data_IF_455298869896
#
_entry.id   IF_455298869896
#
_cell.length_a   1.000
_cell.length_b   1.000
_cell.length_c   1.000
_cell.angle_alpha   90.00
_cell.angle_beta   90.00
_cell.angle_gamma   90.00
#
_symmetry.space_group_name_H-M   'P 1'
#
loop_
_entity.id
_entity.type
_entity.pdbx_description
1 polymer ?
#
# COMPACT_ATOMS: atom_id res chain seq x y z
N UNK A 1 59.65 -51.34 15.72
CA UNK A 1 58.81 -51.91 17.10
C UNK A 1 59.29 -50.17 17.69
N UNK A 2 58.26 -48.82 17.41
CA UNK A 2 58.45 -47.86 18.49
C UNK A 2 56.97 -47.66 19.57
N UNK A 3 58.01 -48.22 21.04
CA UNK A 3 56.83 -47.31 22.05
C UNK A 3 55.93 -46.55 22.30
N UNK A 4 55.13 -47.66 23.08
CA UNK A 4 53.57 -46.66 23.72
C UNK A 4 54.08 -45.84 24.30
N UNK A 5 53.47 -45.05 24.37
CA UNK A 5 53.45 -43.61 25.20
C UNK A 5 52.24 -43.16 26.23
N UNK A 6 51.95 -42.94 26.80
CA UNK A 6 51.24 -42.67 28.20
C UNK A 6 50.14 -41.59 27.61
N UNK A 7 48.55 -42.30 27.57
CA UNK A 7 47.44 -41.18 27.30
C UNK A 7 47.88 -39.32 28.20
N UNK A 8 47.44 -38.75 27.64
CA UNK A 8 47.49 -37.29 28.60
C UNK A 8 46.20 -37.25 29.36
N UNK A 9 46.90 -37.07 30.75
CA UNK A 9 46.00 -36.61 31.60
C UNK A 9 45.08 -35.35 31.70
N UNK A 10 43.70 -35.88 31.20
CA UNK A 10 42.48 -34.50 30.92
C UNK A 10 42.38 -34.17 32.59
N UNK A 11 42.95 -32.61 32.40
CA UNK A 11 42.74 -31.53 33.71
C UNK A 11 41.10 -31.96 33.10
N UNK A 12 40.17 -31.89 34.44
CA UNK A 12 39.02 -31.97 34.52
C UNK A 12 38.97 -30.53 34.67
N UNK A 13 38.65 -29.32 34.02
CA UNK A 13 38.27 -27.89 34.25
C UNK A 13 36.85 -27.93 34.95
N UNK A 14 36.75 -27.29 35.88
CA UNK A 14 36.06 -27.26 36.79
C UNK A 14 34.59 -26.85 36.05
N UNK A 15 33.48 -27.01 36.44
CA UNK A 15 32.51 -26.99 35.78
C UNK A 15 32.03 -25.54 36.30
N UNK A 16 32.39 -24.70 36.65
CA UNK A 16 31.97 -23.18 36.89
C UNK A 16 31.84 -22.17 36.14
N UNK A 17 33.05 -22.62 35.26
CA UNK A 17 33.49 -21.81 33.87
C UNK A 17 32.51 -21.76 33.18
N UNK A 18 32.12 -22.66 32.78
CA UNK A 18 31.02 -23.06 31.13
C UNK A 18 29.86 -22.17 31.36
N UNK A 19 29.14 -22.08 32.69
CA UNK A 19 27.81 -21.49 32.76
C UNK A 19 27.94 -19.92 32.97
N UNK A 20 29.00 -19.48 33.66
CA UNK A 20 28.93 -18.11 33.63
C UNK A 20 28.34 -16.97 32.35
N UNK A 21 28.72 -17.79 31.24
CA UNK A 21 28.47 -17.21 30.30
C UNK A 21 26.98 -17.38 29.23
N UNK A 22 26.41 -18.25 29.80
CA UNK A 22 24.88 -18.59 29.51
C UNK A 22 24.20 -17.51 29.60
N UNK A 23 24.41 -16.70 31.00
CA UNK A 23 23.12 -15.73 31.37
C UNK A 23 22.80 -14.19 31.26
N UNK A 24 24.17 -14.25 29.81
CA UNK A 24 23.80 -12.93 29.25
C UNK A 24 23.01 -13.10 28.30
N UNK A 25 22.16 -14.16 27.77
CA UNK A 25 21.53 -14.38 26.43
C UNK A 25 19.77 -14.84 27.32
N UNK A 26 19.67 -14.21 28.16
CA UNK A 26 18.31 -14.51 28.63
C UNK A 26 18.07 -13.73 29.94
N UNK A 27 16.80 -13.08 29.65
CA UNK A 27 15.70 -11.88 30.35
C UNK A 27 15.78 -12.70 31.87
N UNK A 28 15.85 -11.45 33.17
CA UNK A 28 15.56 -12.19 34.21
C UNK A 28 14.08 -13.30 34.49
N UNK A 29 13.08 -12.53 33.56
CA UNK A 29 12.09 -13.63 33.73
C UNK A 29 12.09 -14.80 33.16
N UNK A 30 13.34 -15.10 32.38
CA UNK A 30 13.25 -16.57 31.84
C UNK A 30 13.80 -17.67 33.00
N UNK A 31 14.58 -17.06 34.30
CA UNK A 31 14.80 -17.70 35.30
C UNK A 31 14.04 -18.32 36.06
N UNK A 32 13.93 -19.58 37.13
CA UNK A 32 12.96 -19.85 37.95
C UNK A 32 12.44 -18.71 39.32
N UNK A 33 11.65 -18.75 39.93
CA UNK A 33 11.81 -17.50 41.20
C UNK A 33 12.38 -18.17 42.30
N UNK A 34 12.84 -19.45 42.24
CA UNK A 34 13.74 -20.03 43.09
C UNK A 34 15.12 -19.30 42.76
N UNK A 35 15.63 -19.43 41.27
CA UNK A 35 16.67 -18.69 41.30
C UNK A 35 16.73 -17.61 41.30
N UNK A 36 16.17 -16.56 41.02
CA UNK A 36 15.98 -15.44 41.07
C UNK A 36 15.90 -14.43 42.58
N UNK A 37 14.90 -15.30 43.60
CA UNK A 37 14.94 -15.38 44.89
C UNK A 37 16.57 -15.46 45.55
N UNK A 38 17.28 -16.22 45.19
CA UNK A 38 18.75 -16.98 45.73
C UNK A 38 19.78 -15.95 45.03
N UNK A 39 19.73 -15.83 43.83
CA UNK A 39 20.17 -14.36 43.60
C UNK A 39 20.46 -13.34 44.45
N UNK A 40 18.94 -12.48 44.15
CA UNK A 40 18.77 -11.41 45.19
C UNK A 40 19.50 -11.58 46.37
N UNK A 41 19.22 -12.59 47.37
CA UNK A 41 19.65 -12.80 48.74
C UNK A 41 21.21 -13.02 48.86
N UNK A 42 22.08 -13.11 47.18
CA UNK A 42 23.38 -13.16 47.46
C UNK A 42 23.53 -14.85 48.04
N UNK A 43 22.94 -15.87 47.81
CA UNK A 43 23.16 -17.12 48.59
C UNK A 43 23.97 -18.02 47.05
N UNK A 44 24.48 -18.85 47.24
CA UNK A 44 25.27 -19.88 46.31
C UNK A 44 24.34 -20.51 45.78
N UNK A 45 24.16 -20.73 44.73
CA UNK A 45 22.78 -21.20 44.05
C UNK A 45 22.96 -21.77 42.21
N UNK A 46 22.60 -22.31 42.14
CA UNK A 46 22.87 -23.01 40.25
C UNK A 46 21.67 -21.94 39.56
N UNK A 47 22.00 -21.63 38.61
CA UNK A 47 20.64 -21.14 37.49
C UNK A 47 20.38 -21.71 37.01
N UNK A 48 18.89 -21.76 37.19
CA UNK A 48 17.45 -22.48 36.75
C UNK A 48 17.03 -22.13 35.60
N UNK A 49 16.51 -22.30 34.44
CA UNK A 49 15.63 -21.33 33.38
C UNK A 49 14.51 -22.19 34.00
N UNK A 50 13.39 -21.45 33.05
CA UNK A 50 11.95 -21.97 32.85
C UNK A 50 11.95 -22.86 31.46
N UNK A 51 10.86 -23.77 31.61
CA UNK A 51 11.04 -24.75 30.40
C UNK A 51 10.83 -24.08 29.40
N UNK A 52 10.19 -23.00 29.16
CA UNK A 52 9.69 -22.17 28.39
C UNK A 52 10.69 -21.04 27.88
N UNK A 53 11.94 -21.24 28.23
CA UNK A 53 12.99 -20.13 28.16
C UNK A 53 13.49 -19.88 26.82
N UNK A 54 13.21 -18.79 25.93
CA UNK A 54 14.09 -18.42 24.82
C UNK A 54 15.00 -17.45 25.00
N UNK A 55 16.07 -17.81 24.40
CA UNK A 55 17.16 -16.63 24.49
C UNK A 55 16.79 -15.35 23.85
N UNK A 56 16.99 -14.18 24.28
CA UNK A 56 17.17 -12.87 24.02
C UNK A 56 17.67 -12.66 22.64
N UNK A 57 18.18 -13.19 21.78
CA UNK A 57 19.03 -13.34 20.55
C UNK A 57 17.93 -13.78 19.98
N UNK A 58 17.01 -14.40 20.33
CA UNK A 58 16.04 -14.87 19.30
C UNK A 58 15.00 -13.79 19.42
N UNK A 59 14.70 -12.89 19.98
CA UNK A 59 13.64 -11.97 20.57
C UNK A 59 13.87 -10.53 20.02
N UNK A 60 15.04 -10.48 19.43
CA UNK A 60 15.40 -9.64 18.70
C UNK A 60 14.52 -8.33 17.44
N UNK A 61 13.28 -9.65 16.64
CA UNK A 61 12.80 -8.90 15.90
C UNK A 61 11.42 -8.42 16.37
N UNK A 62 10.97 -8.60 17.18
CA UNK A 62 9.52 -8.34 17.99
C UNK A 62 9.94 -6.66 18.34
N UNK A 63 11.00 -6.45 19.68
CA UNK A 63 11.16 -5.49 19.99
C UNK A 63 11.74 -4.14 19.15
N UNK A 64 12.74 -5.07 17.92
CA UNK A 64 12.63 -3.74 16.74
C UNK A 64 11.63 -3.24 16.02
N UNK A 65 10.86 -4.26 15.77
CA UNK A 65 9.64 -4.05 14.98
C UNK A 65 8.46 -3.16 15.94
N UNK A 66 8.16 -3.19 17.06
CA UNK A 66 7.20 -2.64 17.73
C UNK A 66 7.99 -1.05 17.88
N UNK A 67 9.19 -0.87 17.98
CA UNK A 67 9.67 0.53 18.14
C UNK A 67 10.25 1.19 16.80
N UNK A 68 10.25 0.26 15.78
CA UNK A 68 9.69 0.79 14.02
C UNK A 68 8.21 1.33 13.93
N UNK A 69 7.44 0.68 14.29
CA UNK A 69 5.87 0.89 14.25
C UNK A 69 5.83 1.67 15.39
N UNK A 70 6.22 2.01 16.51
CA UNK A 70 5.76 3.30 17.45
C UNK A 70 6.94 4.38 16.73
N UNK A 71 7.91 4.73 15.90
CA UNK A 71 8.57 5.73 15.42
C UNK A 71 7.89 5.69 14.13
N UNK A 72 7.10 5.15 13.63
CA UNK A 72 6.05 5.37 12.14
C UNK A 72 5.22 6.02 12.78
N UNK A 73 4.00 5.67 14.12
CA UNK A 73 2.96 6.15 14.43
C UNK A 73 3.45 7.56 15.02
N UNK A 74 4.65 7.52 15.71
CA UNK A 74 4.99 9.21 16.34
C UNK A 74 5.19 10.38 14.99
N UNK A 75 5.98 9.34 13.74
CA UNK A 75 5.77 10.64 12.68
C UNK A 75 4.44 10.65 11.87
N UNK A 76 3.52 9.80 12.44
CA UNK A 76 2.30 9.96 11.31
C UNK A 76 1.18 10.39 12.11
N UNK A 77 1.96 10.75 13.74
CA UNK A 77 0.94 11.50 14.60
C UNK A 77 1.34 12.41 14.81
N UNK A 78 2.39 13.22 14.56
CA UNK A 78 3.39 14.40 14.91
C UNK A 78 2.68 15.10 13.41
N UNK A 79 2.38 14.42 12.03
CA UNK A 79 1.79 15.16 10.86
C UNK A 79 0.53 15.00 10.80
N UNK A 80 -0.55 14.31 12.14
CA UNK A 80 -2.00 14.78 12.29
C UNK A 80 -2.35 14.85 13.19
N UNK A 81 -1.85 15.80 13.97
CA UNK A 81 -2.25 16.66 15.11
C UNK A 81 -3.03 18.15 14.47
N UNK A 82 -3.59 17.50 13.43
CA UNK A 82 -4.74 18.72 13.15
C UNK A 82 -5.82 18.53 14.20
N UNK A 83 -5.59 19.53 14.91
CA UNK A 83 -7.14 19.68 15.60
C UNK A 83 -8.20 19.68 14.45
N UNK A 84 -9.04 18.86 15.31
CA UNK A 84 -10.75 19.27 14.42
C UNK A 84 -11.04 20.49 14.68
N UNK A 85 -11.03 21.44 13.96
CA UNK A 85 -11.51 22.44 14.01
C UNK A 85 -13.13 22.27 13.39
N UNK A 86 -13.94 22.60 13.77
CA UNK A 86 -15.21 22.04 13.87
C UNK A 86 -15.72 23.57 13.15
N UNK A 87 -16.14 23.33 11.97
CA UNK A 87 -16.13 24.69 11.27
C UNK A 87 -17.63 25.15 11.28
N UNK A 88 -17.93 25.66 12.19
CA UNK A 88 -19.00 26.59 12.41
C UNK A 88 -19.81 27.60 11.24
N UNK A 89 -18.44 27.66 10.02
CA UNK A 89 -18.80 28.74 9.37
C UNK A 89 -19.94 27.82 7.88
N UNK A 90 -19.71 26.33 8.07
CA UNK A 90 -20.29 25.96 6.85
C UNK A 90 -21.36 24.96 7.37
N UNK A 91 -22.17 24.61 6.55
CA UNK A 91 -23.53 23.74 7.63
C UNK A 91 -23.23 22.35 7.67
N UNK A 92 -22.22 21.84 6.92
CA UNK A 92 -22.10 20.41 6.77
C UNK A 92 -20.70 19.92 5.85
N UNK A 93 -20.23 18.94 5.95
CA UNK A 93 -19.04 18.31 5.60
C UNK A 93 -19.06 18.53 3.57
N UNK A 94 -20.22 18.06 3.23
CA UNK A 94 -20.29 18.47 1.73
C UNK A 94 -20.15 19.78 1.49
N UNK A 95 -20.44 20.40 2.33
CA UNK A 95 -20.33 22.24 1.96
C UNK A 95 -18.55 22.54 2.02
N UNK A 96 -18.44 21.73 3.04
CA UNK A 96 -16.89 22.31 3.64
C UNK A 96 -15.92 21.70 2.41
N UNK A 97 -16.26 20.84 1.79
CA UNK A 97 -15.34 20.25 0.45
C UNK A 97 -14.77 21.13 -0.37
N UNK A 98 -15.97 22.27 -0.66
CA UNK A 98 -16.36 23.28 -1.93
C UNK A 98 -15.84 24.29 -1.31
N UNK A 99 -16.06 25.03 -0.24
CA UNK A 99 -15.48 25.78 0.49
C UNK A 99 -14.11 25.80 0.80
N UNK A 100 -13.42 24.47 1.56
CA UNK A 100 -12.43 24.21 1.12
C UNK A 100 -11.08 24.24 -0.33
N UNK A 101 -11.85 23.82 -1.15
CA UNK A 101 -11.59 23.75 -2.70
C UNK A 101 -11.17 25.63 -2.55
N UNK A 102 -12.21 25.99 -2.53
CA UNK A 102 -12.46 27.72 -2.74
C UNK A 102 -11.46 28.76 -2.59
N UNK A 103 -11.10 28.16 -1.43
CA UNK A 103 -10.25 29.20 -0.16
C UNK A 103 -8.40 28.55 -0.67
N UNK A 104 -8.52 26.90 -0.62
CA UNK A 104 -7.33 26.34 -1.65
C UNK A 104 -6.88 27.02 -2.81
N UNK A 105 -7.78 27.60 -4.15
CA UNK A 105 -7.59 27.40 -5.12
C UNK A 105 -7.28 29.32 -5.00
N UNK A 106 -7.84 30.48 -4.07
CA UNK A 106 -7.57 31.23 -3.65
C UNK A 106 -6.01 31.66 -3.49
N UNK A 107 -5.81 30.92 -2.42
CA UNK A 107 -4.01 30.87 -2.13
C UNK A 107 -2.99 30.16 -3.12
N UNK A 108 -3.85 29.40 -3.50
CA UNK A 108 -2.37 28.33 -4.43
C UNK A 108 -2.31 29.68 -5.89
N UNK A 109 -3.59 29.60 -6.49
CA UNK A 109 -3.49 30.55 -7.84
C UNK A 109 -3.00 32.39 -7.92
N UNK A 110 -2.85 32.48 -6.49
CA UNK A 110 -2.09 33.47 -6.35
C UNK A 110 -0.18 33.47 -6.08
N UNK A 111 0.37 32.21 -5.77
CA UNK A 111 1.61 31.75 -5.53
C UNK A 111 1.76 30.90 -6.70
N UNK A 112 1.76 29.83 -7.03
CA UNK A 112 1.64 28.94 -7.91
C UNK A 112 0.70 28.64 -9.33
N UNK A 113 1.79 28.94 -10.59
CA UNK A 113 0.86 28.67 -11.74
C UNK A 113 0.12 27.28 -11.92
N UNK A 114 -1.49 27.12 -11.72
CA UNK A 114 -1.85 25.92 -11.35
C UNK A 114 -2.29 25.50 -12.51
N UNK A 115 -1.76 24.58 -13.84
CA UNK A 115 -2.93 24.15 -15.00
C UNK A 115 -3.39 23.12 -14.71
N UNK A 116 -3.61 21.94 -13.94
CA UNK A 116 -4.73 21.34 -13.59
C UNK A 116 -5.31 21.01 -12.53
N UNK A 117 -6.36 20.77 -11.59
CA UNK A 117 -7.25 20.51 -11.15
C UNK A 117 -7.57 18.77 -10.62
N UNK A 118 -7.18 18.29 -10.37
CA UNK A 118 -7.19 16.96 -10.28
C UNK A 118 -8.81 16.08 -8.99
N UNK A 119 -9.90 15.89 -8.76
CA UNK A 119 -10.63 16.07 -7.42
C UNK A 119 -11.54 14.71 -7.67
N UNK A 120 -12.36 14.83 -7.01
CA UNK A 120 -13.74 13.67 -6.60
C UNK A 120 -14.33 13.90 -7.48
N UNK A 121 -15.25 12.87 -7.61
CA UNK A 121 -16.82 13.44 -8.06
C UNK A 121 -17.92 13.63 -7.29
N UNK A 122 -17.23 15.13 -7.08
CA UNK A 122 -18.34 15.55 -6.47
C UNK A 122 -18.88 17.06 -6.76
N UNK A 123 -20.13 16.97 -7.02
CA UNK A 123 -21.40 17.51 -7.97
C UNK A 123 -21.19 19.33 -7.43
N UNK A 124 -20.82 19.41 -6.49
CA UNK A 124 -20.77 20.85 -6.40
C UNK A 124 -19.27 21.21 -6.83
N UNK A 125 -18.56 20.75 -6.66
CA UNK A 125 -16.74 21.06 -7.44
C UNK A 125 -17.58 21.34 -8.07
N UNK A 126 -17.75 19.74 -9.13
CA UNK A 126 -18.01 19.96 -10.57
C UNK A 126 -18.90 21.17 -11.23
N UNK A 127 -19.67 21.49 -10.41
CA UNK A 127 -20.59 22.41 -10.87
C UNK A 127 -19.95 24.01 -10.40
N UNK A 128 -19.08 24.24 -9.54
CA UNK A 128 -18.07 25.35 -8.99
C UNK A 128 -17.09 25.90 -10.02
N UNK A 129 -16.67 24.64 -10.55
CA UNK A 129 -15.22 24.46 -11.90
C UNK A 129 -15.96 25.12 -13.36
N UNK A 130 -17.14 24.19 -13.64
CA UNK A 130 -17.86 24.72 -14.91
C UNK A 130 -18.53 26.15 -14.48
N UNK A 131 -18.85 26.28 -13.72
CA UNK A 131 -18.93 28.05 -13.72
C UNK A 131 -17.84 29.56 -13.62
N UNK A 132 -17.27 28.44 -12.81
CA UNK A 132 -15.69 29.20 -12.92
C UNK A 132 -15.40 29.46 -14.58
N UNK A 133 -15.38 28.14 -15.61
CA UNK A 133 -14.80 28.44 -16.77
C UNK A 133 -15.83 29.48 -17.24
N UNK A 134 -16.84 29.55 -17.26
CA UNK A 134 -17.96 30.83 -17.99
C UNK A 134 -17.60 31.91 -18.10
N UNK A 135 -16.58 31.98 -16.80
CA UNK A 135 -16.42 33.75 -16.22
C UNK A 135 -14.82 34.28 -17.11
N UNK A 136 -15.42 35.28 -18.16
CA UNK A 136 -14.27 35.73 -19.04
C UNK A 136 -13.19 36.05 -17.88
N UNK A 137 -13.09 36.44 -16.67
CA UNK A 137 -12.30 37.39 -16.17
C UNK A 137 -11.49 36.43 -15.18
N UNK A 138 -11.76 35.74 -15.16
CA UNK A 138 -10.85 34.38 -13.96
C UNK A 138 -9.33 33.96 -14.55
N UNK A 139 -8.49 34.39 -13.60
CA UNK A 139 -7.31 34.82 -14.18
C UNK A 139 -6.33 33.38 -14.44
N UNK A 140 -6.84 32.58 -14.75
CA UNK A 140 -6.02 31.19 -15.33
C UNK A 140 -7.42 30.30 -15.55
N UNK A 141 -7.47 29.59 -16.88
CA UNK A 141 -8.53 28.25 -17.14
C UNK A 141 -7.69 27.12 -16.56
N UNK A 142 -7.72 26.73 -15.46
CA UNK A 142 -7.58 25.49 -14.66
C UNK A 142 -8.04 24.39 -15.26
N UNK A 143 -7.60 23.35 -15.80
CA UNK A 143 -8.01 22.16 -16.63
C UNK A 143 -8.97 21.33 -15.18
N UNK A 144 -9.83 20.95 -15.02
CA UNK A 144 -11.09 20.10 -13.82
C UNK A 144 -10.43 19.01 -14.36
N UNK A 145 -10.05 17.85 -14.25
CA UNK A 145 -10.22 16.27 -13.97
C UNK A 145 -10.34 15.64 -12.67
N UNK A 146 -11.19 14.25 -13.09
CA UNK A 146 -11.64 13.60 -12.04
C UNK A 146 -10.43 12.81 -11.46
N UNK A 147 -10.13 12.30 -10.39
CA UNK A 147 -9.22 10.91 -9.47
C UNK A 147 -9.47 9.74 -10.68
N UNK A 148 -8.73 9.85 -11.35
CA UNK A 148 -8.74 8.09 -11.82
C UNK A 148 -8.76 6.98 -10.83
N UNK A 149 -8.18 7.11 -9.70
CA UNK A 149 -8.02 6.11 -8.70
C UNK A 149 -9.58 5.58 -8.26
N UNK A 150 -10.37 6.55 -8.23
CA UNK A 150 -11.65 6.12 -7.31
C UNK A 150 -11.99 5.24 -8.72
N UNK A 151 -12.22 5.53 -10.11
CA UNK A 151 -12.39 5.12 -11.31
C UNK A 151 -12.27 3.47 -10.97
N UNK A 152 -11.28 3.48 -10.85
CA UNK A 152 -10.22 2.05 -11.22
C UNK A 152 -10.32 1.27 -10.24
N UNK A 153 -10.60 1.76 -8.67
CA UNK A 153 -10.97 1.39 -7.47
C UNK A 153 -12.14 0.58 -7.46
N UNK A 154 -13.48 1.39 -7.82
CA UNK A 154 -14.28 0.79 -8.54
C UNK A 154 -14.74 -0.44 -9.14
N UNK A 155 -13.75 -0.44 -10.53
CA UNK A 155 -13.62 -1.23 -11.41
C UNK A 155 -12.88 -2.40 -10.57
N UNK A 156 -12.06 -2.58 -10.39
CA UNK A 156 -11.32 -3.28 -9.19
C UNK A 156 -12.20 -4.17 -8.35
N UNK A 157 -13.20 -3.48 -7.39
CA UNK A 157 -14.43 -4.67 -6.54
C UNK A 157 -15.24 -5.10 -7.36
N UNK A 158 -15.54 -4.65 -8.78
CA UNK A 158 -16.74 -5.34 -9.73
C UNK A 158 -16.05 -6.60 -10.09
N UNK A 159 -14.61 -6.68 -10.85
CA UNK A 159 -13.68 -7.68 -11.51
C UNK A 159 -13.66 -8.82 -10.21
N UNK A 160 -13.61 -7.84 -9.02
CA UNK A 160 -13.24 -9.00 -7.67
C UNK A 160 -14.60 -10.03 -7.49
N UNK A 161 -15.69 -9.11 -7.47
CA UNK A 161 -16.78 -9.97 -7.28
C UNK A 161 -16.78 -10.91 -8.10
N UNK A 162 -17.34 -10.30 -9.79
CA UNK A 162 -17.37 -10.98 -10.79
C UNK A 162 -16.59 -13.01 -11.14
N UNK A 163 -15.40 -12.41 -10.35
CA UNK A 163 -13.88 -13.63 -10.11
C UNK A 163 -14.36 -14.82 -9.30
N UNK A 164 -14.93 -14.17 -8.20
CA UNK A 164 -15.74 -15.50 -7.23
C UNK A 164 -16.36 -16.47 -7.75
N UNK A 165 -17.13 -16.43 -8.96
CA UNK A 165 -18.12 -17.43 -9.92
C UNK A 165 -17.47 -18.33 -10.55
N UNK A 166 -17.64 -19.63 -9.76
CA UNK A 166 -16.01 -20.87 -10.55
C UNK A 166 -16.18 -20.80 -12.20
N UNK A 167 -17.58 -19.84 -12.79
CA UNK A 167 -17.07 -19.48 -14.53
C UNK A 167 -16.06 -18.79 -14.92
N UNK A 168 -16.27 -17.82 -13.64
CA UNK A 168 -15.13 -17.03 -14.07
C UNK A 168 -13.38 -16.49 -13.26
N UNK A 169 -13.30 -17.62 -12.78
CA UNK A 169 -11.80 -18.10 -12.22
C UNK A 169 -11.01 -16.93 -12.95
N UNK A 170 -11.20 -17.20 -14.16
CA UNK A 170 -9.22 -16.75 -15.07
C UNK A 170 -9.76 -15.41 -14.96
N UNK A 171 -10.84 -14.34 -14.64
CA UNK A 171 -11.31 -12.95 -14.61
C UNK A 171 -10.16 -12.54 -13.03
N UNK A 172 -9.91 -13.61 -12.01
CA UNK A 172 -8.93 -13.06 -11.18
C UNK A 172 -7.65 -12.66 -11.25
N UNK A 173 -6.82 -13.22 -12.73
CA UNK A 173 -5.93 -13.35 -13.18
C UNK A 173 -5.42 -11.85 -14.08
N UNK A 174 -6.69 -11.27 -14.18
CA UNK A 174 -6.59 -9.90 -15.04
C UNK A 174 -7.06 -8.86 -14.52
N UNK A 175 -7.61 -9.44 -13.09
CA UNK A 175 -8.23 -7.99 -12.02
C UNK A 175 -6.71 -6.79 -12.43
N UNK A 176 -5.70 -7.23 -11.98
CA UNK A 176 -4.84 -6.44 -11.96
C UNK A 176 -4.52 -5.47 -13.29
N UNK A 177 -4.34 -6.03 -14.03
CA UNK A 177 -4.10 -5.69 -15.52
C UNK A 177 -5.28 -4.99 -15.90
N UNK A 178 -6.43 -5.16 -15.98
CA UNK A 178 -7.62 -4.35 -16.19
C UNK A 178 -7.45 -2.81 -15.24
N UNK A 179 -7.42 -2.97 -13.88
CA UNK A 179 -7.40 -2.00 -13.04
C UNK A 179 -6.36 -1.12 -13.39
N UNK A 180 -4.69 -1.30 -13.48
CA UNK A 180 -3.87 -1.07 -14.24
C UNK A 180 -4.27 -0.33 -15.95
N UNK A 181 -4.75 -0.53 -16.22
CA UNK A 181 -5.62 -0.28 -18.19
C UNK A 181 -6.06 1.30 -17.64
N UNK A 182 -6.93 0.96 -16.54
CA UNK A 182 -7.34 2.66 -16.26
C UNK A 182 -6.52 3.52 -16.23
N UNK A 183 -5.65 3.67 -15.39
CA UNK A 183 -4.27 4.41 -15.16
C UNK A 183 -3.89 4.94 -16.40
N UNK A 184 -3.16 3.51 -17.41
CA UNK A 184 -2.94 3.51 -18.59
C UNK A 184 -3.94 4.37 -19.97
N UNK A 185 -5.05 4.38 -19.85
CA UNK A 185 -5.76 4.92 -20.58
C UNK A 185 -5.37 6.57 -20.30
N UNK A 186 -5.82 6.80 -18.83
CA UNK A 186 -5.79 8.39 -18.39
C UNK A 186 -4.13 8.43 -18.68
N UNK A 187 -3.41 8.10 -18.20
CA UNK A 187 -2.12 8.56 -18.25
C UNK A 187 -1.28 9.06 -20.06
N UNK A 188 -1.67 7.52 -20.55
CA UNK A 188 -1.41 7.95 -22.24
C UNK A 188 -1.96 8.75 -22.98
N UNK A 189 -3.29 9.22 -22.90
CA UNK A 189 -3.63 9.51 -23.77
C UNK A 189 -3.79 11.55 -23.52
N UNK A 190 -2.94 11.80 -24.36
CA UNK A 190 -2.89 13.17 -24.45
C UNK A 190 -4.05 14.52 -24.38
N UNK A 191 -3.12 15.61 -24.06
CA UNK A 191 -3.99 16.74 -23.98
C UNK A 191 -4.67 17.21 -25.66
N UNK A 192 -6.10 17.57 -25.41
CA UNK A 192 -6.78 18.03 -26.58
C UNK A 192 -8.57 17.47 -26.86
N UNK A 193 -9.07 18.22 -27.60
CA UNK A 193 -10.24 18.41 -28.05
C UNK A 193 -10.52 16.71 -27.82
N UNK A 194 -9.99 15.93 -27.89
CA UNK A 194 -10.28 14.70 -28.70
C UNK A 194 -9.90 13.25 -27.13
N UNK A 195 -9.46 14.07 -26.33
CA UNK A 195 -8.73 13.29 -25.13
C UNK A 195 -9.41 12.02 -24.23
N UNK A 196 -11.13 13.11 -23.93
CA UNK A 196 -11.63 11.78 -23.55
C UNK A 196 -12.84 11.07 -24.29
N UNK A 197 -12.78 10.94 -25.47
CA UNK A 197 -13.15 9.85 -26.19
C UNK A 197 -11.71 8.77 -26.94
N UNK A 198 -10.65 9.77 -26.63
CA UNK A 198 -9.63 8.21 -26.64
C UNK A 198 -9.18 7.71 -25.35
N UNK A 199 -9.69 8.48 -24.15
CA UNK A 199 -9.53 7.53 -22.86
C UNK A 199 -10.77 6.30 -22.83
N UNK A 200 -11.95 7.05 -23.74
CA UNK A 200 -13.03 5.84 -23.87
C UNK A 200 -12.03 4.90 -24.55
N UNK A 201 -11.66 5.36 -25.76
CA UNK A 201 -11.77 3.89 -27.14
C UNK A 201 -10.24 2.89 -26.59
N UNK A 202 -9.53 3.56 -25.65
CA UNK A 202 -8.45 2.81 -24.99
C UNK A 202 -9.38 1.69 -24.11
N UNK A 203 -10.33 2.16 -23.05
CA UNK A 203 -10.83 1.81 -21.92
C UNK A 203 -11.85 0.94 -22.89
N UNK A 204 -12.37 0.76 -23.55
CA UNK A 204 -13.45 0.22 -24.38
C UNK A 204 -12.74 -1.08 -25.04
N UNK A 205 -11.31 -0.96 -25.28
CA UNK A 205 -10.69 -2.02 -26.11
C UNK A 205 -10.41 -3.20 -25.13
N UNK A 206 -10.62 -3.06 -23.98
CA UNK A 206 -9.75 -3.83 -23.11
C UNK A 206 -10.57 -5.13 -22.91
N UNK A 207 -12.01 -5.02 -23.79
CA UNK A 207 -12.46 -6.98 -23.41
C UNK A 207 -12.37 -7.57 -24.40
N UNK A 208 -11.05 -6.50 -25.65
CA UNK A 208 -10.83 -7.09 -27.20
C UNK A 208 -9.43 -8.15 -26.22
N UNK A 209 -8.56 -7.10 -25.74
CA UNK A 209 -7.36 -7.02 -25.64
C UNK A 209 -7.13 -8.03 -24.34
N UNK A 210 -8.12 -8.68 -23.45
CA UNK A 210 -8.15 -9.86 -22.37
C UNK A 210 -8.72 -10.87 -23.46
N UNK A 211 -8.82 -11.01 -24.58
CA UNK A 211 -9.75 -12.10 -25.57
C UNK A 211 -8.67 -11.97 -26.54
N UNK A 212 -7.20 -11.57 -26.31
CA UNK A 212 -5.98 -12.06 -27.14
C UNK A 212 -6.46 -11.35 -28.72
N UNK A 213 -7.35 -10.19 -28.75
CA UNK A 213 -7.35 -9.25 -29.62
C UNK A 213 -6.99 -8.15 -29.38
N UNK A 214 -5.68 -7.85 -30.40
CA UNK A 214 -4.90 -6.89 -30.39
C UNK A 214 -5.61 -5.86 -31.36
N UNK A 215 -6.11 -5.64 -32.44
CA UNK A 215 -6.16 -5.21 -33.32
C UNK A 215 -7.88 -4.84 -33.54
N UNK A 216 -8.76 -4.37 -34.24
CA UNK A 216 -9.92 -3.73 -35.12
C UNK A 216 -10.78 -3.46 -33.88
N UNK A 217 -10.25 -2.52 -33.24
CA UNK A 217 -10.75 -2.04 -32.29
C UNK A 217 -11.62 -0.38 -32.67
N UNK A 218 -12.57 0.31 -32.20
CA UNK A 218 -13.22 1.12 -32.55
C UNK A 218 -12.60 2.58 -32.19
N UNK A 219 -12.98 3.93 -33.12
CA UNK A 219 -12.82 4.94 -32.90
C UNK A 219 -11.43 5.55 -33.26
N UNK A 220 -10.70 6.03 -32.01
CA UNK A 220 -9.12 6.74 -31.88
C UNK A 220 -7.86 5.58 -31.84
N UNK A 221 -8.28 4.57 -30.85
CA UNK A 221 -7.57 3.88 -30.86
C UNK A 221 -8.00 2.16 -31.84
N UNK A 222 -7.49 2.10 -32.64
CA UNK A 222 -7.10 0.80 -33.41
C UNK A 222 -6.67 -0.38 -32.89
N UNK A 223 -5.49 -0.55 -32.40
CA UNK A 223 -4.75 -1.37 -31.99
C UNK A 223 -4.36 -1.20 -30.74
N UNK A 224 -3.79 -2.36 -29.82
CA UNK A 224 -3.06 -2.32 -28.56
C UNK A 224 -2.04 -1.53 -29.17
N UNK A 225 -0.67 -0.88 -27.83
CA UNK A 225 0.58 -0.02 -27.96
C UNK A 225 1.15 -0.97 -26.73
N UNK A 226 1.75 -2.26 -27.56
CA UNK A 226 2.48 -2.88 -26.69
C UNK A 226 3.14 -4.27 -27.60
N UNK A 227 4.43 -4.45 -27.26
CA UNK A 227 5.06 -5.58 -27.83
C UNK A 227 4.20 -7.15 -27.84
N UNK A 228 4.44 -7.92 -28.41
CA UNK A 228 4.13 -9.59 -28.07
C UNK A 228 4.18 -9.76 -26.63
N UNK A 229 2.75 -9.97 -25.90
CA UNK A 229 2.87 -10.15 -24.63
C UNK A 229 3.26 -11.29 -24.41
N UNK A 230 3.98 -11.91 -22.84
CA UNK A 230 4.01 -13.05 -22.05
C UNK A 230 2.95 -14.29 -22.37
N UNK A 231 2.90 -15.27 -22.65
CA UNK A 231 1.78 -16.43 -22.58
C UNK A 231 0.98 -15.76 -21.07
N UNK A 232 -0.09 -15.92 -21.79
CA UNK A 232 -1.79 -15.32 -20.81
C UNK A 232 -2.66 -16.43 -20.69
N UNK A 233 -3.02 -16.45 -19.58
CA UNK A 233 -4.78 -17.08 -19.54
C UNK A 233 -6.04 -16.29 -20.05
N UNK A 234 -6.04 -16.33 -21.46
CA UNK A 234 -6.66 -15.16 -22.10
C UNK A 234 -8.55 -15.98 -21.62
N UNK A 235 -8.92 -14.72 -21.77
CA UNK A 235 -10.62 -14.46 -21.98
C UNK A 235 -11.30 -15.02 -23.08
N UNK A 236 -12.01 -16.39 -23.12
CA UNK A 236 -12.84 -16.81 -23.94
C UNK A 236 -14.27 -15.43 -24.17
N UNK A 237 -14.20 -15.15 -25.69
CA UNK A 237 -15.81 -14.33 -25.88
C UNK A 237 -16.78 -15.24 -24.97
N UNK A 238 -17.39 -14.86 -24.20
CA UNK A 238 -19.06 -15.09 -24.39
C UNK A 238 -19.96 -15.67 -25.50
N UNK A 239 -20.50 -16.52 -25.70
CA UNK A 239 -21.55 -16.56 -26.48
C UNK A 239 -23.02 -16.09 -25.79
N UNK A 240 -23.17 -15.26 -26.77
CA UNK A 240 -24.46 -14.75 -26.30
C UNK A 240 -25.92 -15.76 -26.55
N UNK A 241 -25.90 -16.64 -25.65
CA UNK A 241 -27.35 -17.01 -25.81
C UNK A 241 -28.41 -16.59 -26.15
N UNK A 242 -28.84 -15.51 -27.15
CA UNK A 242 -29.87 -15.32 -27.44
C UNK A 242 -31.28 -15.67 -27.16
#
# INVERSE_FOLDING_TARGET
>A
MPVEAAPPVVQKKSSAAVFREFSKHFEDSAFTTRTLSSRKEGLKYQPELRPDAVPTLFGHSETQRKRKQDLADRRFGRLTKRRRQQSNQVRNSHAMELEGLKRGLQKICGTVNTSHLITDRHASVKKYMLDRHSKPHHDHQIIHRFDVWHVAKGVGKIIDAASKLKRNATLSLWSKSITKHMYWCSSSSPEGPNRAQLVKDKWVSISDHVADIHEGHGGLFPKCQHDQLVPRAWIKKGEENQ
#
